data_IF_861201053542
#
_entry.id   IF_861201053542
#
_cell.length_a   1.000
_cell.length_b   1.000
_cell.length_c   1.000
_cell.angle_alpha   90.00
_cell.angle_beta   90.00
_cell.angle_gamma   90.00
#
_symmetry.space_group_name_H-M   'P 1'
#
loop_
_entity.id
_entity.type
_entity.pdbx_description
1 polymer ?
#
# COMPACT_ATOMS: atom_id res chain seq x y z
N UNK A 1 -12.55 5.92 -15.60
CA UNK A 1 -11.85 4.38 -15.26
C UNK A 1 -12.29 4.83 -13.27
N UNK A 2 -12.85 3.66 -12.58
CA UNK A 2 -13.01 3.99 -11.54
C UNK A 2 -11.83 3.87 -10.22
N UNK A 3 -11.08 4.52 -9.74
CA UNK A 3 -9.44 4.09 -8.73
C UNK A 3 -9.57 2.67 -8.80
N UNK A 4 -10.89 1.97 -7.67
CA UNK A 4 -10.70 0.36 -7.74
C UNK A 4 -10.19 0.09 -8.60
N UNK A 5 -10.87 -0.02 -9.94
CA UNK A 5 -10.77 -1.14 -11.27
C UNK A 5 -8.59 -0.36 -11.74
N UNK A 6 -8.50 0.58 -11.60
CA UNK A 6 -6.80 0.76 -11.67
C UNK A 6 -5.89 0.26 -10.29
N UNK A 7 -6.40 0.50 -9.26
CA UNK A 7 -5.96 -0.37 -8.01
C UNK A 7 -5.80 -1.65 -8.29
N UNK A 8 -6.55 -2.43 -9.12
CA UNK A 8 -6.99 -4.12 -9.05
C UNK A 8 -5.99 -4.45 -10.15
N UNK A 9 -6.08 -3.48 -11.10
CA UNK A 9 -5.17 -3.75 -12.47
C UNK A 9 -3.39 -3.41 -12.23
N UNK A 10 -3.20 -2.48 -11.61
CA UNK A 10 -1.49 -2.44 -10.81
C UNK A 10 -1.29 -3.69 -9.88
N UNK A 11 -2.23 -4.02 -8.66
CA UNK A 11 -1.97 -5.62 -8.11
C UNK A 11 -1.65 -6.40 -8.80
N UNK A 12 -2.66 -6.37 -9.71
CA UNK A 12 -2.22 -8.21 -10.69
C UNK A 12 -1.86 -7.90 -11.24
N UNK A 13 -1.08 -7.15 -12.37
CA UNK A 13 0.06 -7.02 -12.99
C UNK A 13 1.20 -6.90 -12.26
N UNK A 14 1.22 -6.54 -10.81
CA UNK A 14 3.17 -5.80 -10.52
C UNK A 14 3.18 -6.86 -9.00
N UNK A 15 2.35 -7.50 -8.48
CA UNK A 15 2.17 -8.40 -7.57
C UNK A 15 1.99 -9.83 -7.77
N UNK A 16 1.49 -10.16 -9.04
CA UNK A 16 0.93 -11.26 -9.24
C UNK A 16 -0.43 -12.23 -8.33
N UNK A 17 -1.14 -11.07 -7.94
CA UNK A 17 -2.15 -11.22 -7.14
C UNK A 17 -3.37 -11.89 -7.86
N UNK A 18 -4.57 -12.49 -7.44
CA UNK A 18 -5.81 -12.79 -8.19
C UNK A 18 -6.84 -11.78 -7.05
N UNK A 19 -6.65 -10.51 -7.60
CA UNK A 19 -7.96 -9.42 -6.70
C UNK A 19 -8.56 -9.03 -7.49
N UNK A 20 -9.85 -9.00 -7.14
CA UNK A 20 -11.43 -8.47 -7.94
C UNK A 20 -11.94 -7.29 -7.34
N UNK A 21 -12.42 -6.86 -8.19
CA UNK A 21 -13.40 -5.19 -7.40
C UNK A 21 -13.79 -5.15 -6.59
N UNK A 22 -14.84 -6.12 -6.52
CA UNK A 22 -15.16 -6.78 -4.66
C UNK A 22 -14.67 -6.84 -3.66
N UNK A 23 -13.32 -7.02 -3.65
CA UNK A 23 -12.63 -7.77 -2.52
C UNK A 23 -12.13 -6.20 -2.08
N UNK A 24 -12.54 -5.08 -2.73
CA UNK A 24 -12.32 -3.53 -2.44
C UNK A 24 -13.56 -3.01 -2.07
N UNK A 25 -13.42 -2.54 -0.65
CA UNK A 25 -14.25 -2.04 -0.08
C UNK A 25 -14.53 0.30 -0.25
N UNK A 26 -13.29 0.06 -0.33
CA UNK A 26 -13.15 1.84 -0.71
C UNK A 26 -11.79 1.77 -1.01
N UNK A 27 -12.04 2.43 -2.29
CA UNK A 27 -10.63 2.95 -2.61
C UNK A 27 -10.66 4.52 -3.25
N UNK A 28 -10.36 5.40 -2.68
CA UNK A 28 -9.90 6.96 -3.27
C UNK A 28 -8.71 7.76 -3.26
N UNK A 29 -8.44 8.48 -3.97
CA UNK A 29 -7.06 9.80 -3.98
C UNK A 29 -6.77 10.19 -2.28
N UNK A 30 -6.15 9.95 -1.60
CA UNK A 30 -5.89 10.64 -0.52
C UNK A 30 -5.59 12.31 -0.86
N UNK A 31 -6.15 13.22 0.05
CA UNK A 31 -5.30 15.01 0.06
C UNK A 31 -5.95 15.54 -1.02
N UNK A 32 -5.58 16.94 -1.14
CA UNK A 32 -6.11 17.97 -1.97
C UNK A 32 -5.58 17.57 -3.59
N UNK A 33 -5.82 17.39 -4.75
CA UNK A 33 -5.37 17.76 -5.84
C UNK A 33 -4.40 18.70 -5.85
N UNK A 34 -3.17 18.56 -6.81
CA UNK A 34 -2.60 19.32 -7.44
C UNK A 34 -1.67 18.88 -8.37
N UNK A 35 -1.49 20.07 -9.34
CA UNK A 35 -1.06 19.25 -10.96
C UNK A 35 -0.01 18.48 -11.62
N UNK A 36 0.99 18.67 -10.45
CA UNK A 36 2.15 17.95 -11.05
C UNK A 36 2.33 17.38 -9.42
N UNK A 37 1.79 16.78 -8.79
CA UNK A 37 1.68 15.96 -7.43
C UNK A 37 0.93 14.78 -8.09
N UNK A 38 1.76 13.38 -7.94
CA UNK A 38 0.73 12.18 -7.36
C UNK A 38 0.00 12.19 -6.10
N UNK A 39 -1.33 11.86 -5.87
CA UNK A 39 -1.70 11.01 -5.03
C UNK A 39 -1.82 10.08 -4.28
N UNK A 40 -1.86 9.79 -2.67
CA UNK A 40 -1.56 8.44 -1.85
C UNK A 40 -2.99 8.27 -2.18
N UNK A 41 -3.19 6.71 -2.88
CA UNK A 41 -4.68 5.90 -2.96
C UNK A 41 -4.51 5.12 -1.69
N UNK A 42 -6.13 5.26 -0.55
CA UNK A 42 -6.45 4.41 0.20
C UNK A 42 -7.11 3.59 -0.26
N UNK A 43 -6.60 2.52 0.12
CA UNK A 43 -7.52 1.33 -0.36
C UNK A 43 -7.81 0.29 0.91
N UNK A 44 -9.54 0.37 1.27
CA UNK A 44 -9.98 -0.95 2.50
C UNK A 44 -10.53 -1.83 1.28
N UNK A 45 -9.62 -3.18 1.82
CA UNK A 45 -10.36 -4.21 1.51
C UNK A 45 -11.25 -4.62 2.53
N UNK A 46 -12.05 -5.60 1.94
CA UNK A 46 -13.08 -6.29 2.37
C UNK A 46 -12.94 -7.31 3.65
N UNK A 47 -11.77 -8.08 3.31
CA UNK A 47 -10.76 -8.95 3.85
C UNK A 47 -9.48 -8.55 4.66
N UNK A 48 -9.52 -8.68 5.83
CA UNK A 48 -7.90 -8.30 6.35
C UNK A 48 -7.29 -9.69 5.82
N UNK A 49 -6.94 -10.35 5.06
CA UNK A 49 -6.38 -11.85 4.82
C UNK A 49 -5.92 -11.07 3.26
N UNK A 50 -6.50 -10.52 2.42
CA UNK A 50 -6.13 -10.06 1.17
C UNK A 50 -5.26 -8.43 1.31
N UNK A 51 -5.24 -8.20 2.39
CA UNK A 51 -4.54 -7.38 2.85
C UNK A 51 -3.22 -7.74 3.07
N UNK A 52 -3.42 -8.54 3.70
CA UNK A 52 -1.93 -9.33 4.45
C UNK A 52 -0.84 -10.06 3.10
N UNK A 53 -1.71 -10.73 2.69
CA UNK A 53 -1.07 -10.76 1.32
C UNK A 53 -0.91 -9.99 0.08
N UNK A 54 -1.39 -8.64 -0.08
CA UNK A 54 -0.69 -7.89 -0.76
C UNK A 54 0.48 -7.48 0.03
N UNK A 55 0.45 -7.01 1.20
CA UNK A 55 1.71 -6.60 2.04
C UNK A 55 2.80 -8.11 1.55
N UNK A 56 3.34 -8.87 2.16
CA UNK A 56 4.16 -9.87 1.97
C UNK A 56 4.80 -9.65 0.73
N UNK A 57 3.39 -9.44 -0.78
CA UNK A 57 4.23 -8.89 -2.10
C UNK A 57 5.03 -7.70 -2.37
N UNK A 58 4.50 -6.47 -1.58
CA UNK A 58 5.00 -5.40 -2.13
C UNK A 58 6.39 -4.72 -1.95
N UNK A 59 7.27 -6.12 -1.53
CA UNK A 59 8.64 -6.00 -2.05
C UNK A 59 8.89 -6.42 -3.45
N UNK A 60 8.18 -6.65 -4.28
CA UNK A 60 7.97 -7.06 -5.76
C UNK A 60 8.19 -5.30 -6.53
N UNK A 61 7.58 -4.52 -5.87
CA UNK A 61 7.63 -2.90 -6.29
C UNK A 61 8.79 -2.56 -6.12
N UNK A 62 9.98 -3.33 -5.60
CA UNK A 62 11.36 -2.32 -5.11
C UNK A 62 11.74 -2.05 -6.73
N UNK A 63 12.06 -0.49 -7.04
CA UNK A 63 12.59 -0.24 -8.49
C UNK A 63 11.82 0.47 -8.97
N UNK A 64 10.09 0.08 -8.96
CA UNK A 64 9.17 0.92 -9.55
C UNK A 64 9.00 2.16 -9.08
N UNK A 65 9.01 2.76 -8.19
CA UNK A 65 9.04 3.97 -7.62
C UNK A 65 7.27 3.74 -7.15
N UNK A 66 7.00 2.56 -7.02
CA UNK A 66 5.44 2.44 -6.36
C UNK A 66 5.79 2.41 -4.47
N UNK A 67 5.19 2.63 -3.79
CA UNK A 67 5.01 1.86 -2.48
C UNK A 67 3.66 1.55 -2.19
N UNK A 68 3.55 0.49 -0.94
CA UNK A 68 2.16 0.15 -0.71
C UNK A 68 2.72 -0.12 0.87
N UNK A 69 2.08 0.90 2.13
CA UNK A 69 2.65 0.82 3.01
C UNK A 69 0.99 0.61 4.00
N UNK A 70 1.27 0.40 5.10
CA UNK A 70 0.03 0.15 6.18
C UNK A 70 -0.52 1.80 7.06
N UNK A 71 -1.54 1.73 6.62
CA UNK A 71 -2.20 3.06 6.92
C UNK A 71 -2.29 2.93 8.69
N UNK A 72 -1.72 3.45 9.29
CA UNK A 72 -1.07 3.07 10.45
C UNK A 72 -1.23 4.98 11.08
N UNK A 73 -1.89 4.60 12.59
CA UNK A 73 -2.09 5.94 13.20
C UNK A 73 -0.72 6.00 13.16
N UNK A 74 -0.35 7.77 14.11
CA UNK A 74 1.01 8.16 14.52
C UNK A 74 1.89 7.41 15.58
N UNK A 75 0.78 7.31 16.71
CA UNK A 75 1.85 6.10 17.25
C UNK A 75 1.77 5.00 16.94
N UNK A 76 1.11 4.36 16.18
CA UNK A 76 1.31 2.79 15.64
C UNK A 76 2.57 2.89 14.48
N UNK A 77 2.77 4.17 13.94
CA UNK A 77 3.67 4.46 13.27
C UNK A 77 5.49 4.44 14.11
N UNK A 78 5.24 5.15 15.10
CA UNK A 78 6.07 5.40 16.43
C UNK A 78 6.97 4.31 16.70
N UNK A 79 5.61 3.13 17.16
CA UNK A 79 5.65 1.89 17.48
C UNK A 79 6.68 1.21 16.59
N UNK A 80 6.32 0.78 15.36
CA UNK A 80 6.83 0.22 14.45
C UNK A 80 8.16 0.43 13.74
N UNK A 81 8.48 1.39 14.02
CA UNK A 81 9.50 2.68 13.60
C UNK A 81 10.63 2.51 15.45
N UNK A 82 9.85 2.37 16.10
CA UNK A 82 11.17 1.80 17.28
C UNK A 82 11.27 0.06 17.11
N UNK A 83 10.62 -0.75 17.18
CA UNK A 83 10.89 -2.22 16.66
C UNK A 83 11.80 -2.45 15.43
N UNK A 84 11.78 -1.41 14.60
CA UNK A 84 12.60 -1.64 13.67
C UNK A 84 14.42 -1.61 14.37
N UNK A 85 15.21 -2.67 14.46
CA UNK A 85 16.46 -2.32 14.94
C UNK A 85 17.44 -1.25 14.45
N UNK A 86 17.70 -0.60 15.46
CA UNK A 86 19.10 0.12 14.63
C UNK A 86 19.49 -0.90 14.00
N UNK A 87 20.54 -0.72 13.27
CA UNK A 87 21.69 -1.19 12.92
C UNK A 87 22.63 -1.29 13.37
N UNK A 88 23.15 -2.66 13.95
CA UNK A 88 24.70 -2.64 14.98
C UNK A 88 25.70 -1.50 14.33
N UNK A 89 26.02 -0.48 15.25
CA UNK A 89 27.20 0.39 14.56
C UNK A 89 28.61 -0.54 14.06
N UNK A 90 28.51 -0.30 13.03
CA UNK A 90 29.59 -1.20 12.17
C UNK A 90 30.97 -0.35 12.74
N UNK A 91 31.40 -1.09 13.41
CA UNK A 91 32.75 -1.32 13.65
C UNK A 91 34.13 -0.90 12.33
#
# INVERSE_FOLDING_TARGET
MAVADETVLMLNQKLGTHIETWDIDVALCHGKYAQHKCRPVIVKFVRRQTKIEIMKRAKLLTGTGIFINEDLTKINTEVLASLRLKEPELV
#
